data_IF_751064339288
#
_entry.id   IF_751064339288
#
_cell.length_a   1.000
_cell.length_b   1.000
_cell.length_c   1.000
_cell.angle_alpha   90.00
_cell.angle_beta   90.00
_cell.angle_gamma   90.00
#
_symmetry.space_group_name_H-M   'P 1'
#
loop_
_entity.id
_entity.type
_entity.pdbx_description
1 polymer ?
#
# COMPACT_ATOMS: atom_id res chain seq x y z
N UNK A 1 -32.91 -20.00 17.76
CA UNK A 1 -32.24 -21.39 16.95
C UNK A 1 -31.05 -19.94 16.88
N UNK A 2 -29.97 -19.94 17.77
CA UNK A 2 -28.76 -19.01 17.19
C UNK A 2 -27.82 -20.14 15.31
N UNK A 3 -28.10 -19.39 14.59
CA UNK A 3 -27.66 -20.06 13.32
C UNK A 3 -25.97 -19.75 13.60
N UNK A 4 -25.68 -21.09 13.34
CA UNK A 4 -23.77 -20.64 13.40
C UNK A 4 -23.28 -20.67 12.16
N UNK A 5 -22.12 -20.02 11.82
CA UNK A 5 -21.66 -19.41 10.26
C UNK A 5 -20.97 -20.64 9.82
N UNK A 6 -21.04 -20.64 8.36
CA UNK A 6 -20.67 -21.85 7.38
C UNK A 6 -18.93 -20.95 6.92
N UNK A 7 -18.61 -19.96 7.37
CA UNK A 7 -17.31 -19.77 7.13
C UNK A 7 -16.74 -19.81 8.13
N UNK A 8 -16.84 -19.26 9.82
CA UNK A 8 -16.33 -19.26 10.75
C UNK A 8 -16.68 -20.22 11.86
N UNK A 9 -16.25 -21.08 12.10
CA UNK A 9 -17.42 -22.27 12.88
C UNK A 9 -17.30 -22.28 14.29
N UNK A 10 -16.58 -21.23 14.52
CA UNK A 10 -16.40 -20.91 16.00
C UNK A 10 -17.48 -19.72 16.64
N UNK A 11 -18.15 -19.27 15.52
CA UNK A 11 -18.60 -18.33 15.67
C UNK A 11 -20.17 -18.26 15.05
N UNK A 12 -21.02 -17.64 15.49
CA UNK A 12 -22.57 -17.13 15.01
C UNK A 12 -22.81 -16.42 13.92
N UNK A 13 -23.49 -16.63 13.01
CA UNK A 13 -23.72 -15.77 11.94
C UNK A 13 -23.89 -13.86 11.97
N UNK A 14 -24.46 -13.77 13.29
CA UNK A 14 -24.24 -12.78 13.86
C UNK A 14 -22.87 -12.07 14.29
N UNK A 15 -22.45 -12.82 15.31
CA UNK A 15 -20.63 -12.95 15.36
C UNK A 15 -19.70 -11.98 14.31
N UNK A 16 -20.22 -12.82 13.05
CA UNK A 16 -19.51 -13.10 12.10
C UNK A 16 -19.56 -11.74 11.25
N UNK A 17 -21.28 -11.36 11.74
CA UNK A 17 -20.96 -10.38 11.17
C UNK A 17 -20.84 -8.77 11.55
N UNK A 18 -20.45 -8.60 12.77
CA UNK A 18 -19.91 -7.68 13.50
C UNK A 18 -18.87 -8.06 12.98
N UNK A 19 -17.82 -9.01 13.06
CA UNK A 19 -16.43 -8.80 12.98
C UNK A 19 -15.74 -8.50 11.72
N UNK A 20 -16.89 -8.70 10.60
CA UNK A 20 -16.72 -8.26 9.43
C UNK A 20 -17.01 -6.94 9.55
N UNK A 21 -17.74 -6.44 10.00
CA UNK A 21 -17.74 -4.84 10.16
C UNK A 21 -16.46 -4.16 10.97
N UNK A 22 -16.29 -4.45 11.51
CA UNK A 22 -14.99 -4.37 12.38
C UNK A 22 -13.85 -4.35 11.68
N UNK A 23 -13.40 -5.59 10.89
CA UNK A 23 -12.62 -5.33 10.22
C UNK A 23 -12.74 -4.66 8.82
N UNK A 24 -13.96 -3.88 8.46
CA UNK A 24 -14.10 -2.89 7.68
C UNK A 24 -13.67 -1.88 7.96
N UNK A 25 -14.03 -1.51 9.31
CA UNK A 25 -13.91 0.33 10.25
C UNK A 25 -12.19 0.06 10.00
N UNK A 26 -11.72 -0.87 11.02
CA UNK A 26 -10.38 -0.52 11.17
C UNK A 26 -9.60 -0.81 9.57
N UNK A 27 -9.83 -1.35 8.73
CA UNK A 27 -9.34 -0.93 6.95
C UNK A 27 -9.56 -0.01 6.78
N UNK A 28 -10.71 0.68 6.94
CA UNK A 28 -10.75 2.13 6.50
C UNK A 28 -10.04 3.22 7.23
N UNK A 29 -10.01 2.97 8.38
CA UNK A 29 -8.77 4.05 9.00
C UNK A 29 -7.76 3.63 8.67
N UNK A 30 -7.02 2.65 8.21
CA UNK A 30 -5.64 2.89 8.10
C UNK A 30 -5.52 2.68 6.52
N UNK A 31 -6.44 2.88 5.66
CA UNK A 31 -6.39 3.91 4.29
C UNK A 31 -7.00 5.20 4.31
N UNK A 32 -7.24 5.55 5.75
CA UNK A 32 -7.35 7.18 5.84
C UNK A 32 -5.81 7.27 6.31
N UNK A 33 -5.28 6.70 7.27
CA UNK A 33 -3.85 7.33 7.98
C UNK A 33 -3.04 7.14 6.46
N UNK A 34 -2.71 6.34 5.62
CA UNK A 34 -1.93 6.31 4.46
C UNK A 34 -1.58 6.96 3.98
N UNK A 35 -3.41 7.40 3.24
CA UNK A 35 -3.73 8.87 2.16
C UNK A 35 -2.94 10.00 3.39
N UNK A 36 -3.08 10.11 4.09
CA UNK A 36 -2.44 11.31 5.22
C UNK A 36 -1.26 11.19 5.33
N UNK A 37 -0.51 9.98 5.14
CA UNK A 37 0.64 10.02 5.16
C UNK A 37 1.76 10.24 3.95
N UNK A 38 0.79 9.59 2.67
CA UNK A 38 1.18 10.03 1.34
C UNK A 38 0.95 11.63 1.01
N UNK A 39 0.07 12.09 1.67
CA UNK A 39 0.01 13.56 1.18
C UNK A 39 1.22 14.28 2.33
N UNK A 40 1.07 14.26 3.01
CA UNK A 40 1.95 14.92 3.82
C UNK A 40 4.28 14.66 3.31
N UNK A 41 4.15 13.68 2.46
CA UNK A 41 5.50 13.67 1.76
C UNK A 41 6.22 14.96 0.83
N UNK A 42 7.20 15.12 1.26
CA UNK A 42 7.91 16.23 0.56
C UNK A 42 9.00 16.10 -0.26
N UNK A 43 8.82 16.49 -1.81
CA UNK A 43 9.61 16.51 -2.91
C UNK A 43 11.31 16.76 -2.31
N UNK A 44 11.61 17.31 -1.27
CA UNK A 44 13.01 17.47 -1.21
C UNK A 44 13.54 15.90 -0.48
N UNK A 45 12.97 15.92 0.35
CA UNK A 45 13.30 14.13 1.11
C UNK A 45 12.77 12.74 0.57
N UNK A 46 12.74 13.16 -0.82
CA UNK A 46 11.92 11.79 -1.75
C UNK A 46 12.76 11.94 -2.84
N UNK A 47 12.90 10.58 -3.64
CA UNK A 47 13.20 10.46 -4.77
C UNK A 47 11.74 10.29 -5.98
N UNK A 48 11.36 11.30 -6.57
CA UNK A 48 10.41 11.43 -7.30
C UNK A 48 10.22 11.59 -8.95
N UNK A 49 11.29 10.65 -9.01
CA UNK A 49 11.37 10.59 -10.81
C UNK A 49 11.47 8.87 -10.77
N UNK A 50 10.85 8.09 -11.84
CA UNK A 50 11.45 6.78 -12.69
C UNK A 50 12.98 6.83 -12.67
N UNK A 51 13.44 6.12 -12.23
CA UNK A 51 15.44 5.35 -11.64
C UNK A 51 15.03 5.45 -13.90
N UNK A 52 14.85 4.81 -14.69
CA UNK A 52 14.55 3.90 -15.49
C UNK A 52 14.80 5.01 -16.94
N UNK A 53 13.71 6.08 -17.10
CA UNK A 53 12.79 6.69 -17.44
C UNK A 53 12.96 8.57 -17.39
N UNK A 54 13.15 8.35 -16.02
CA UNK A 54 13.23 9.98 -15.22
C UNK A 54 11.56 10.37 -15.31
N UNK A 55 10.86 9.60 -15.72
CA UNK A 55 9.28 10.33 -15.75
C UNK A 55 8.80 10.40 -14.22
N UNK A 56 8.19 11.58 -13.83
CA UNK A 56 7.33 11.77 -12.41
C UNK A 56 6.55 10.87 -12.12
N UNK A 57 6.54 10.19 -10.47
CA UNK A 57 5.96 9.04 -10.51
C UNK A 57 5.09 9.44 -9.34
N UNK A 58 4.17 8.58 -9.31
CA UNK A 58 2.96 9.42 -8.01
C UNK A 58 3.55 8.92 -6.78
N UNK A 59 2.78 9.79 -5.63
CA UNK A 59 3.55 10.25 -4.60
C UNK A 59 3.11 8.87 -3.78
N UNK A 60 2.52 7.99 -4.01
CA UNK A 60 2.40 6.64 -3.23
C UNK A 60 3.72 5.78 -3.51
N UNK A 61 4.57 6.05 -4.91
CA UNK A 61 5.60 5.40 -5.00
C UNK A 61 6.84 6.09 -4.98
N UNK A 62 6.55 7.10 -4.34
CA UNK A 62 8.39 7.89 -3.96
C UNK A 62 8.97 6.95 -2.64
N UNK A 63 9.88 7.04 -3.17
CA UNK A 63 11.21 6.42 -2.25
C UNK A 63 11.93 7.64 -1.16
N UNK A 64 12.10 7.56 0.32
CA UNK A 64 12.78 7.92 0.58
C UNK A 64 14.19 8.49 0.39
N UNK A 65 14.50 9.48 0.42
CA UNK A 65 16.29 9.49 0.03
C UNK A 65 17.22 9.04 1.22
N UNK A 66 16.86 8.97 2.38
CA UNK A 66 17.44 8.68 3.62
C UNK A 66 17.19 6.99 4.33
N UNK A 67 16.23 6.25 2.99
CA UNK A 67 16.15 4.64 3.10
C UNK A 67 17.50 3.77 3.16
N UNK A 68 17.60 2.92 3.84
CA UNK A 68 18.79 2.55 3.83
C UNK A 68 18.68 1.66 2.16
N UNK A 69 18.56 1.30 2.16
CA UNK A 69 18.00 0.84 0.45
C UNK A 69 18.66 2.04 -0.96
N UNK A 70 18.17 2.87 -0.29
CA UNK A 70 17.97 3.78 -1.44
C UNK A 70 19.69 4.59 -1.58
N UNK A 71 19.75 4.67 -0.05
CA UNK A 71 21.68 5.00 0.35
C UNK A 71 22.47 3.92 -0.36
N UNK A 72 22.13 2.51 -0.29
CA UNK A 72 23.64 1.66 -0.09
C UNK A 72 23.17 0.65 -1.81
N UNK A 73 21.85 0.92 -2.16
CA UNK A 73 21.76 -0.08 -3.62
C UNK A 73 21.14 0.70 -4.76
N UNK A 74 21.53 2.46 -4.65
CA UNK A 74 20.35 3.01 -5.17
C UNK A 74 18.98 2.81 -5.74
N UNK A 75 18.17 2.00 -4.65
CA UNK A 75 16.54 2.24 -5.04
C UNK A 75 16.01 3.52 -4.71
N UNK A 76 15.56 3.25 -6.19
CA UNK A 76 14.64 4.40 -6.60
C UNK A 76 13.36 4.06 -7.14
N UNK A 77 12.26 5.06 -7.19
CA UNK A 77 11.34 4.57 -7.66
C UNK A 77 10.81 4.06 -9.11
N UNK A 78 9.83 3.41 -9.39
CA UNK A 78 9.81 2.95 -10.92
C UNK A 78 8.29 3.35 -11.37
N UNK A 79 8.01 4.55 -12.51
CA UNK A 79 6.82 4.31 -12.84
C UNK A 79 6.03 3.52 -13.25
N UNK A 80 4.80 3.29 -13.47
CA UNK A 80 3.98 2.31 -13.93
C UNK A 80 4.53 1.34 -14.82
N UNK A 81 4.38 1.99 -16.36
CA UNK A 81 4.93 0.98 -17.20
C UNK A 81 6.16 0.78 -17.26
N UNK A 82 7.57 1.52 -16.23
CA UNK A 82 8.60 0.56 -16.44
C UNK A 82 8.95 -0.27 -15.62
N UNK A 83 8.24 -0.68 -14.59
CA UNK A 83 7.43 -1.58 -13.71
C UNK A 83 6.82 -2.70 -14.66
N UNK A 84 6.20 -2.61 -15.15
CA UNK A 84 5.29 -3.55 -16.20
C UNK A 84 6.10 -4.19 -17.21
N UNK A 85 7.07 -3.31 -17.42
CA UNK A 85 7.70 -3.80 -18.10
C UNK A 85 8.74 -5.02 -18.06
N UNK A 86 8.95 -4.89 -16.61
CA UNK A 86 9.97 -5.95 -15.91
C UNK A 86 8.88 -7.08 -15.56
N UNK A 87 7.39 -6.94 -15.29
CA UNK A 87 6.57 -8.29 -14.82
C UNK A 87 6.02 -8.75 -16.00
N UNK A 88 6.33 -8.34 -17.03
CA UNK A 88 6.33 -9.05 -18.97
C UNK A 88 7.67 -9.42 -18.87
N UNK A 89 8.63 -9.70 -18.06
CA UNK A 89 10.09 -10.66 -18.88
C UNK A 89 9.39 -11.76 -18.80
N UNK A 90 9.81 -12.58 -20.22
CA UNK A 90 9.56 -14.14 -20.29
C UNK A 90 10.36 -14.96 -19.11
#
# INVERSE_FOLDING_TARGET
MTQMSDIFPEMTVEQEKQWFAEQQEAHRLELEREKIEIAQRKAVDHYIQCRDCGAFVQKWRWVRKDHPQAISQGWRPLCGSCFDNYDNYP
#
